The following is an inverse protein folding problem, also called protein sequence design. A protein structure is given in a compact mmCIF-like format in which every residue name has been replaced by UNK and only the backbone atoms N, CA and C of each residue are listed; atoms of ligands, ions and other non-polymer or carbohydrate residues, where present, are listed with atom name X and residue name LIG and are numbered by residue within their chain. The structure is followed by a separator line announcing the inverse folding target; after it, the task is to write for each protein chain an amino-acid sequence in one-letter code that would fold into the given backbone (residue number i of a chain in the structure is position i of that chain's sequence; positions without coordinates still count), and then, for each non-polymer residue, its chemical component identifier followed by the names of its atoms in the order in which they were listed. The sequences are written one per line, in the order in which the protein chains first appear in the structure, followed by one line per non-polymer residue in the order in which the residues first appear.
data_IF_301386093279
#
_entry.id   IF_301386093279
#
_cell.length_a   1.000
_cell.length_b   1.000
_cell.length_c   1.000
_cell.angle_alpha   90.00
_cell.angle_beta   90.00
_cell.angle_gamma   90.00
#
_symmetry.space_group_name_H-M   'P 1'
#
loop_
_entity.id
_entity.type
_entity.pdbx_description
1 polymer ?
#
# COMPACT_ATOMS: atom_id res chain seq x y z
N UNK A 1 -20.26 19.63 -8.21
CA UNK A 1 -19.67 19.78 -6.80
C UNK A 1 -19.26 18.43 -6.50
N UNK A 2 -18.10 17.49 -6.97
CA UNK A 2 -18.56 16.66 -6.98
C UNK A 2 -18.15 15.95 -5.31
N UNK A 3 -18.83 15.45 -4.89
CA UNK A 3 -18.72 15.13 -3.35
C UNK A 3 -17.80 14.38 -3.49
N UNK A 4 -16.48 14.29 -2.76
CA UNK A 4 -15.07 13.55 -2.77
C UNK A 4 -15.97 13.03 -1.35
N UNK A 5 -16.28 11.79 -1.26
CA UNK A 5 -16.55 11.44 -0.27
C UNK A 5 -15.22 10.60 0.02
N UNK A 6 -14.10 11.20 1.06
CA UNK A 6 -12.54 10.50 1.26
C UNK A 6 -14.02 9.12 2.01
N UNK A 7 -12.66 7.77 1.14
CA UNK A 7 -13.57 7.04 2.39
C UNK A 7 -13.14 6.41 3.34
N UNK A 8 -13.16 6.83 4.93
CA UNK A 8 -12.25 6.52 5.30
C UNK A 8 -11.87 5.10 5.78
N UNK A 9 -12.54 4.34 5.51
CA UNK A 9 -12.32 3.15 5.32
C UNK A 9 -11.22 2.27 4.69
N UNK A 10 -11.24 3.20 3.18
CA UNK A 10 -9.65 2.95 2.39
C UNK A 10 -8.46 3.61 3.06
N UNK A 11 -8.90 4.79 3.19
CA UNK A 11 -7.66 5.33 4.08
C UNK A 11 -7.22 4.75 5.45
N UNK A 12 -7.66 3.66 6.22
CA UNK A 12 -8.03 3.12 7.61
C UNK A 12 -7.03 1.78 6.87
N UNK A 13 -7.36 1.20 5.85
CA UNK A 13 -7.29 0.02 5.21
C UNK A 13 -5.48 0.08 4.55
N UNK A 14 -5.23 1.92 3.92
CA UNK A 14 -4.06 2.14 3.56
C UNK A 14 -3.19 2.36 4.56
N UNK A 15 -3.47 2.71 6.05
CA UNK A 15 -2.78 3.12 7.04
C UNK A 15 -2.65 1.70 7.24
N UNK A 16 -3.26 0.54 7.88
CA UNK A 16 -2.84 -0.71 8.02
C UNK A 16 -2.11 -1.77 7.25
N UNK A 17 -1.72 -1.46 6.23
CA UNK A 17 -1.16 -1.93 5.00
C UNK A 17 0.44 -1.30 5.45
N UNK A 18 0.20 0.04 5.55
CA UNK A 18 1.87 0.54 6.02
C UNK A 18 2.29 -0.39 7.12
N UNK A 19 1.64 0.36 8.26
CA UNK A 19 2.19 -0.32 9.47
C UNK A 19 2.26 -1.67 9.53
N UNK A 20 1.70 -2.82 8.40
CA UNK A 20 2.01 -4.18 8.44
C UNK A 20 3.55 -4.11 7.36
N UNK A 21 3.77 -3.50 6.30
CA UNK A 21 4.82 -3.25 5.65
C UNK A 21 6.17 -3.39 6.54
N UNK A 22 5.85 -1.94 7.23
CA UNK A 22 7.28 -1.57 8.15
C UNK A 22 7.03 -2.80 9.34
N UNK A 23 6.01 -3.45 9.68
CA UNK A 23 6.45 -4.51 11.02
C UNK A 23 7.00 -5.80 10.17
N UNK A 24 7.07 -5.91 9.01
CA UNK A 24 6.99 -6.73 7.98
C UNK A 24 8.85 -6.51 8.09
N UNK A 25 9.59 -5.91 7.95
CA UNK A 25 10.90 -5.59 8.26
C UNK A 25 11.36 -6.16 9.50
N UNK A 26 10.91 -6.80 10.45
CA UNK A 26 11.74 -6.69 11.74
C UNK A 26 10.95 -8.66 11.78
N UNK A 27 9.73 -8.69 11.19
CA UNK A 27 9.34 -10.37 11.02
C UNK A 27 8.77 -10.52 9.76
N UNK A 28 9.43 -11.32 8.60
CA UNK A 28 8.64 -11.50 7.31
C UNK A 28 7.62 -12.25 7.20
N UNK A 29 7.48 -13.02 8.31
CA UNK A 29 5.83 -13.37 8.12
C UNK A 29 4.60 -12.85 8.69
N UNK A 30 4.71 -11.08 8.62
CA UNK A 30 4.07 -10.14 8.59
C UNK A 30 2.91 -10.02 7.21
N UNK A 31 4.35 -10.14 6.64
CA UNK A 31 3.73 -10.04 4.87
C UNK A 31 2.81 -11.07 4.74
N UNK A 32 2.03 -12.06 5.15
CA UNK A 32 0.98 -12.50 4.65
C UNK A 32 -0.34 -11.68 4.71
N UNK A 33 -0.14 -10.97 6.14
CA UNK A 33 -1.62 -10.44 6.44
C UNK A 33 -1.34 -9.08 5.77
N UNK A 34 -0.47 -8.67 5.59
CA UNK A 34 -0.34 -7.46 4.41
C UNK A 34 -0.65 -7.79 2.77
N UNK A 35 -0.73 -8.90 2.44
CA UNK A 35 -0.73 -9.72 0.96
C UNK A 35 -2.81 -9.75 1.25
N UNK A 36 -3.29 -9.73 2.41
CA UNK A 36 -4.69 -10.15 2.72
C UNK A 36 -5.16 -8.98 2.45
N UNK A 37 -4.87 -7.82 3.53
CA UNK A 37 -5.33 -6.56 3.42
C UNK A 37 -4.82 -6.06 1.99
N UNK A 38 -4.16 -6.08 1.23
CA UNK A 38 -4.22 -5.67 -0.08
C UNK A 38 -5.07 -5.71 -0.96
N UNK A 39 -5.72 -7.36 -0.72
CA UNK A 39 -6.55 -7.91 -1.96
C UNK A 39 -7.82 -7.34 -1.15
N UNK A 40 -8.14 -7.50 -0.06
CA UNK A 40 -9.48 -6.74 0.20
C UNK A 40 -9.67 -5.42 -0.15
N UNK A 41 -8.28 -4.22 -0.32
CA UNK A 41 -8.15 -3.05 -1.00
C UNK A 41 -8.56 -3.43 -2.30
N UNK A 42 -8.32 -4.19 -2.89
CA UNK A 42 -8.33 -4.31 -4.50
C UNK A 42 -9.70 -4.35 -4.57
N UNK A 43 -10.49 -4.97 -3.79
CA UNK A 43 -12.02 -5.48 -3.81
C UNK A 43 -12.54 -4.09 -3.51
N UNK A 44 -12.77 -3.32 -2.96
CA UNK A 44 -13.00 -1.84 -2.53
C UNK A 44 -12.94 -0.88 -3.87
N UNK A 45 -11.72 -1.07 -4.41
CA UNK A 45 -11.48 -0.19 -5.29
C UNK A 45 -10.57 -0.55 -6.60
N UNK A 46 -11.25 -1.36 -7.68
CA UNK A 46 -10.59 -1.75 -8.94
C UNK A 46 -9.72 -0.65 -9.37
N UNK A 47 -9.66 1.02 -9.66
CA UNK A 47 -8.53 1.75 -10.04
C UNK A 47 -7.63 2.42 -9.65
N UNK A 48 -7.12 1.81 -8.32
CA UNK A 48 -5.75 2.42 -7.18
C UNK A 48 -4.75 2.06 -8.07
N UNK A 49 -4.47 0.75 -8.64
CA UNK A 49 -3.27 0.17 -9.15
C UNK A 49 -3.50 -0.36 -10.42
N UNK A 50 -2.64 -0.16 -11.35
CA UNK A 50 -2.67 -1.08 -12.85
C UNK A 50 -2.84 -2.84 -12.72
N UNK A 51 -1.83 -2.90 -11.54
CA UNK A 51 -1.35 -4.31 -11.22
C UNK A 51 -2.02 -4.63 -9.52
N UNK A 52 -2.46 -5.73 -9.33
CA UNK A 52 -2.66 -6.31 -8.35
C UNK A 52 -1.57 -5.98 -7.33
N UNK A 53 -1.88 -4.80 -6.11
CA UNK A 53 -0.33 -5.28 -5.14
C UNK A 53 -0.07 -6.28 -4.63
N UNK A 54 -1.01 -6.26 -4.36
CA UNK A 54 -0.97 -8.29 -3.91
C UNK A 54 0.00 -9.06 -4.76
N UNK A 55 -0.13 -9.15 -5.52
CA UNK A 55 1.16 -9.69 -7.13
C UNK A 55 2.31 -9.11 -6.55
N UNK A 56 2.29 -7.94 -6.62
CA UNK A 56 3.94 -7.26 -6.10
C UNK A 56 4.17 -7.73 -4.48
N UNK A 57 3.76 -7.96 -3.77
CA UNK A 57 3.80 -8.57 -2.23
C UNK A 57 4.03 -9.59 -2.03
N UNK A 58 3.45 -10.80 -2.81
CA UNK A 58 3.55 -12.06 -3.50
C UNK A 58 5.06 -12.13 -3.66
N UNK A 59 5.56 -11.13 -4.77
CA UNK A 59 7.07 -11.83 -5.08
C UNK A 59 7.98 -11.27 -4.41
N UNK A 60 7.77 -9.73 -3.63
CA UNK A 60 8.37 -9.82 -2.03
C UNK A 60 8.68 -11.24 -1.24
N UNK A 61 7.92 -12.75 -0.93
CA UNK A 61 7.83 -13.46 -0.28
C UNK A 61 9.19 -14.61 -1.23
N UNK A 62 9.71 -14.23 -2.22
CA UNK A 62 11.03 -15.03 -2.78
C UNK A 62 12.18 -14.49 -2.52
N UNK A 63 12.12 -13.05 -2.21
CA UNK A 63 13.31 -12.26 -2.36
C UNK A 63 14.07 -12.81 -0.75
N UNK A 64 15.35 -12.54 -1.01
CA UNK A 64 16.21 -12.90 0.54
C UNK A 64 17.04 -11.79 1.18
N UNK A 65 17.43 -11.91 2.15
CA UNK A 65 18.25 -10.69 2.85
C UNK A 65 18.17 -9.35 2.39
N UNK A 66 19.36 -8.56 2.13
CA UNK A 66 18.64 -7.40 1.77
C UNK A 66 17.85 -6.79 0.74
N UNK A 67 17.76 -7.79 -0.38
CA UNK A 67 17.28 -7.45 -1.62
C UNK A 67 15.81 -7.62 -1.18
N UNK A 68 15.52 -8.03 0.42
CA UNK A 68 13.80 -7.79 0.66
C UNK A 68 13.38 -6.91 1.59
N UNK A 69 14.57 -5.93 2.06
CA UNK A 69 14.31 -5.41 2.99
C UNK A 69 14.54 -3.74 1.87
N UNK A 70 14.98 -3.61 1.09
CA UNK A 70 15.17 -2.63 -0.20
C UNK A 70 13.40 -2.46 -1.04
N UNK A 71 13.58 -4.36 -1.21
CA UNK A 71 12.20 -4.32 -1.89
C UNK A 71 10.73 -3.15 -0.66
N UNK A 72 10.67 -3.39 0.03
CA UNK A 72 9.59 -2.86 1.06
C UNK A 72 10.17 -1.89 1.11
N UNK A 73 11.25 -1.07 1.51
CA UNK A 73 11.48 0.29 1.57
C UNK A 73 11.04 1.33 0.45
N UNK A 74 11.57 0.59 -1.21
CA UNK A 74 10.69 0.64 -2.37
C UNK A 74 9.25 1.21 -2.31
N UNK A 75 8.56 -0.03 -2.06
CA UNK A 75 7.50 0.06 -1.83
C UNK A 75 7.04 0.69 -1.13
N UNK A 76 7.12 0.94 0.09
CA UNK A 76 6.71 2.02 1.44
C UNK A 76 6.80 3.77 0.48
N UNK A 77 7.97 3.83 -0.06
CA UNK A 77 8.47 5.09 -0.72
C UNK A 77 7.01 5.25 -2.14
N UNK A 78 7.04 4.52 -2.88
CA UNK A 78 6.18 4.47 -3.49
C UNK A 78 4.68 4.59 -2.87
N UNK A 79 4.10 4.29 -2.21
CA UNK A 79 2.83 4.46 -1.06
C UNK A 79 2.87 5.60 -0.76
N UNK A 80 3.58 6.44 0.00
CA UNK A 80 4.13 7.44 0.67
C UNK A 80 3.89 8.98 -0.49
N UNK A 81 4.22 8.51 -2.30
CA UNK A 81 4.56 9.10 -3.42
C UNK A 81 3.32 9.26 -3.45
N UNK A 82 2.55 7.81 -3.73
CA UNK A 82 1.01 8.00 -3.99
C UNK A 82 0.24 9.10 -3.27
N UNK A 83 -0.12 8.81 -2.33
CA UNK A 83 -0.70 9.18 -1.10
C UNK A 83 -0.03 11.23 -1.41
N UNK A 84 1.14 11.54 -1.35
CA UNK A 84 0.88 12.85 -1.70
C UNK A 84 0.73 13.46 -2.34
N UNK A 85 1.26 11.99 -4.16
CA UNK A 85 -0.14 12.75 -5.15
C UNK A 85 -1.31 13.03 -5.53
N UNK A 86 -2.03 12.06 -4.77
CA UNK A 86 -3.53 12.08 -4.43
C UNK A 86 -4.00 13.05 -3.76
N UNK A 87 -3.24 13.68 -2.72
CA UNK A 87 -3.54 14.54 -1.92
C UNK A 87 -3.30 16.07 -2.62
N UNK A 88 -2.16 16.02 -3.79
CA UNK A 88 -2.27 17.32 -4.54
C UNK A 88 -2.73 17.47 -5.63
N UNK A 89 -3.55 16.29 -6.45
CA UNK A 89 -4.72 16.24 -7.51
C UNK A 89 -6.44 16.55 -6.88
N UNK A 90 -6.44 16.04 -5.31
CA UNK A 90 -7.59 16.49 -5.05
C UNK A 90 -8.06 17.61 -4.35
N UNK A 91 -6.74 18.28 -3.68
CA UNK A 91 -6.44 19.73 -2.45
C UNK A 91 -5.56 20.26 -3.16
N UNK A 92 -5.31 20.77 -4.40
CA UNK A 92 -5.02 22.16 -5.31
C UNK A 92 -4.74 23.00 -3.71
N UNK A 93 -3.47 23.33 -3.19
CA UNK A 93 -3.41 24.49 -2.25
C UNK A 93 -3.28 25.41 -2.92
N UNK A 94 -4.67 26.59 -2.34
CA UNK A 94 -4.59 27.74 -2.77
C UNK A 94 -5.31 28.16 -1.61
#
# INVERSE_FOLDING_TARGET
MITQRVNILELLILVVLIILLIASLINPLLLFPAIGVSMLQAGFNKGFLPIPFSLILLLLLGLRGDYYSIAIMTILAFLLLLLITDRIKYYPFR
#
